data_IF_918845127859
#
_entry.id   IF_918845127859
#
_cell.length_a   1.000
_cell.length_b   1.000
_cell.length_c   1.000
_cell.angle_alpha   90.00
_cell.angle_beta   90.00
_cell.angle_gamma   90.00
#
_symmetry.space_group_name_H-M   'P 1'
#
loop_
_entity.id
_entity.type
_entity.pdbx_description
1 polymer ?
#
# COMPACT_ATOMS: atom_id res chain seq x y z
N UNK A 1 28.65 32.87 15.06
CA UNK A 1 27.78 31.77 15.81
C UNK A 1 27.16 30.70 15.05
N UNK A 2 26.57 29.53 15.10
CA UNK A 2 25.66 28.76 14.21
C UNK A 2 24.00 28.88 15.13
N UNK A 3 23.16 28.37 14.08
CA UNK A 3 22.00 28.34 13.99
C UNK A 3 21.93 27.26 12.90
N UNK A 4 22.14 26.07 13.06
CA UNK A 4 22.14 25.12 11.96
C UNK A 4 20.63 24.93 11.42
N UNK A 5 20.57 25.49 10.25
CA UNK A 5 19.10 24.33 9.30
C UNK A 5 19.50 23.21 9.31
N UNK A 6 19.27 22.19 10.31
CA UNK A 6 19.02 20.82 10.07
C UNK A 6 18.23 20.89 8.65
N UNK A 7 18.51 19.91 7.38
CA UNK A 7 17.90 19.24 6.60
C UNK A 7 17.09 18.17 7.15
N UNK A 8 15.57 18.59 7.56
CA UNK A 8 14.67 17.67 7.51
C UNK A 8 15.35 16.40 6.69
N UNK A 9 14.88 15.54 7.58
CA UNK A 9 16.05 13.74 7.16
C UNK A 9 14.82 13.70 5.84
N UNK A 10 15.46 13.77 5.00
CA UNK A 10 14.56 13.63 3.40
C UNK A 10 15.11 11.62 3.21
N UNK A 11 14.43 10.96 3.79
CA UNK A 11 14.09 9.68 3.78
C UNK A 11 14.14 9.26 1.81
N UNK A 12 15.12 9.46 1.83
CA UNK A 12 15.57 9.62 -0.14
C UNK A 12 15.25 7.70 0.08
N UNK A 13 14.48 7.58 -0.91
CA UNK A 13 13.69 5.86 -1.23
C UNK A 13 15.45 5.90 -2.13
N UNK A 14 16.52 4.60 -1.86
CA UNK A 14 17.42 4.17 -2.68
C UNK A 14 17.28 3.84 -3.86
N UNK A 15 15.60 3.39 -4.48
CA UNK A 15 14.94 2.70 -5.15
C UNK A 15 14.14 3.88 -6.35
N UNK A 16 14.76 5.11 -5.81
CA UNK A 16 13.66 6.23 -6.19
C UNK A 16 14.06 6.07 -7.85
N UNK A 17 15.13 6.35 -8.45
CA UNK A 17 15.55 6.40 -9.41
C UNK A 17 15.20 5.34 -10.71
N UNK A 18 15.25 3.96 -10.04
CA UNK A 18 15.31 2.51 -10.34
C UNK A 18 13.33 2.90 -10.88
N UNK A 19 12.34 2.96 -9.45
CA UNK A 19 10.52 3.09 -9.94
C UNK A 19 10.63 3.92 -11.38
N UNK A 20 11.53 5.30 -10.97
CA UNK A 20 11.22 6.31 -12.33
C UNK A 20 11.18 5.60 -13.49
N UNK A 21 12.04 4.95 -14.09
CA UNK A 21 12.73 4.39 -14.98
C UNK A 21 11.98 3.01 -15.21
N UNK A 22 11.49 2.58 -14.44
CA UNK A 22 10.42 1.67 -14.53
C UNK A 22 8.67 2.20 -14.82
N UNK A 23 8.36 3.16 -14.15
CA UNK A 23 7.06 4.07 -14.50
C UNK A 23 7.20 4.30 -16.10
N UNK A 24 8.42 4.71 -16.44
CA UNK A 24 8.52 5.33 -18.20
C UNK A 24 8.83 4.41 -19.61
N UNK A 25 8.79 2.59 -18.44
CA UNK A 25 9.07 1.47 -19.79
C UNK A 25 8.56 0.98 -20.03
N UNK A 26 8.26 0.26 -21.57
CA UNK A 26 7.07 -0.75 -21.70
C UNK A 26 7.01 -2.28 -20.84
N UNK A 27 7.62 -1.92 -19.62
CA UNK A 27 7.41 -3.13 -18.56
C UNK A 27 5.90 -3.77 -18.33
N UNK A 28 5.77 -4.92 -18.31
CA UNK A 28 4.02 -5.21 -18.06
C UNK A 28 4.21 -5.93 -16.62
N UNK A 29 5.36 -6.48 -16.22
CA UNK A 29 4.84 -7.24 -14.94
C UNK A 29 6.24 -6.72 -13.98
N UNK A 30 5.67 -6.83 -12.68
CA UNK A 30 7.01 -6.60 -11.87
C UNK A 30 6.80 -7.64 -10.13
N UNK A 31 7.85 -8.54 -10.50
CA UNK A 31 7.47 -9.39 -8.69
C UNK A 31 8.63 -9.01 -7.83
N UNK A 32 8.20 -8.74 -6.55
CA UNK A 32 9.50 -8.54 -5.76
C UNK A 32 9.85 -9.92 -5.35
N UNK A 33 11.32 -10.29 -5.04
CA UNK A 33 11.21 -11.53 -3.93
C UNK A 33 11.84 -10.76 -2.81
N UNK A 34 10.91 -11.42 -1.61
CA UNK A 34 11.06 -10.83 -0.18
C UNK A 34 11.52 -9.60 -0.34
N UNK A 35 10.54 -8.81 -0.47
CA UNK A 35 10.37 -6.97 -0.44
C UNK A 35 11.10 -6.91 1.21
N UNK A 36 10.43 -7.25 1.85
CA UNK A 36 10.43 -7.38 3.44
C UNK A 36 11.77 -6.76 3.97
N UNK A 37 13.14 -7.81 3.11
CA UNK A 37 14.38 -7.38 3.56
C UNK A 37 15.41 -6.06 3.06
N UNK A 38 14.81 -5.36 1.89
CA UNK A 38 15.18 -4.29 1.15
C UNK A 38 14.62 -2.88 1.10
N UNK A 39 12.97 -2.98 1.05
CA UNK A 39 11.56 -1.99 0.93
C UNK A 39 11.58 -1.47 1.98
N UNK A 40 12.18 -0.38 2.85
CA UNK A 40 11.40 0.60 3.27
C UNK A 40 9.91 1.05 2.50
N UNK A 41 9.05 1.86 3.92
CA UNK A 41 7.89 2.33 3.81
C UNK A 41 8.36 3.63 2.79
N UNK A 42 9.52 4.16 2.62
CA UNK A 42 9.59 5.31 1.92
C UNK A 42 9.72 4.95 0.54
N UNK A 43 10.70 3.56 0.44
CA UNK A 43 10.75 2.70 -1.23
C UNK A 43 9.21 2.71 -1.16
N UNK A 44 8.17 1.90 -0.86
CA UNK A 44 7.01 1.48 -1.17
C UNK A 44 6.21 2.65 -1.75
N UNK A 45 6.42 3.69 -1.02
CA UNK A 45 5.59 4.96 -1.24
C UNK A 45 6.28 5.78 -2.85
N UNK A 46 7.59 5.31 -3.49
CA UNK A 46 8.10 5.41 -4.06
C UNK A 46 7.66 4.24 -5.49
N UNK A 47 7.82 3.23 -5.12
CA UNK A 47 6.91 2.01 -5.93
C UNK A 47 5.20 2.33 -6.33
N UNK A 48 4.35 3.21 -5.14
CA UNK A 48 3.29 3.27 -5.37
C UNK A 48 3.47 4.63 -6.49
N UNK A 49 4.24 5.70 -6.32
CA UNK A 49 4.03 6.83 -7.74
C UNK A 49 4.79 6.16 -8.54
N UNK A 50 5.46 4.91 -8.84
CA UNK A 50 5.50 4.45 -10.10
C UNK A 50 4.56 3.38 -10.63
N UNK A 51 3.52 2.37 -10.09
CA UNK A 51 2.16 2.17 -9.96
C UNK A 51 1.41 3.24 -10.84
N UNK A 52 0.97 4.50 -10.22
CA UNK A 52 0.22 5.37 -10.53
C UNK A 52 0.64 5.89 -12.48
N UNK A 53 2.03 6.49 -12.18
CA UNK A 53 2.49 6.69 -13.59
C UNK A 53 2.68 5.37 -14.54
N UNK A 54 2.97 4.69 -14.40
CA UNK A 54 3.10 3.26 -15.90
C UNK A 54 2.05 3.55 -16.18
N UNK A 55 2.21 3.47 -17.54
CA UNK A 55 0.82 2.82 -18.28
C UNK A 55 1.18 1.74 -19.16
N UNK A 56 2.18 0.53 -18.81
CA UNK A 56 2.04 -0.55 -19.66
C UNK A 56 2.07 -1.60 -18.20
N UNK A 57 2.59 -1.01 -17.15
CA UNK A 57 2.77 -2.26 -16.10
C UNK A 57 1.29 -2.59 -15.21
N UNK A 58 0.80 -3.92 -16.06
CA UNK A 58 -0.47 -4.32 -15.70
C UNK A 58 -0.49 -5.52 -14.44
N UNK A 59 0.53 -5.61 -14.07
CA UNK A 59 0.96 -6.93 -12.92
C UNK A 59 1.78 -6.53 -12.06
N UNK A 60 1.74 -6.62 -11.10
CA UNK A 60 2.59 -6.52 -9.78
C UNK A 60 2.52 -7.67 -8.42
N UNK A 61 3.46 -8.27 -8.13
CA UNK A 61 3.39 -8.80 -6.78
C UNK A 61 4.56 -8.47 -5.74
N UNK A 62 3.94 -8.71 -5.10
CA UNK A 62 4.43 -7.61 -3.71
C UNK A 62 4.28 -9.09 -2.35
N UNK A 63 4.90 -9.64 -1.90
CA UNK A 63 4.71 -10.89 -1.18
C UNK A 63 5.68 -10.69 0.09
N UNK A 64 5.29 -11.00 0.94
CA UNK A 64 5.56 -11.35 2.34
C UNK A 64 6.05 -9.68 3.05
N UNK A 65 5.49 -8.66 3.01
CA UNK A 65 5.41 -7.03 4.08
C UNK A 65 4.89 -7.66 5.08
N UNK A 66 5.40 -6.68 6.03
CA UNK A 66 5.57 -7.25 7.53
C UNK A 66 4.28 -6.47 8.14
N UNK A 67 3.38 -5.21 6.93
CA UNK A 67 2.29 -4.80 8.00
C UNK A 67 1.57 -4.53 7.04
N UNK A 68 0.57 -3.71 6.88
CA UNK A 68 -1.00 -3.22 6.26
C UNK A 68 0.04 -1.51 5.75
N UNK A 69 0.79 -1.37 6.92
CA UNK A 69 1.35 0.15 6.66
C UNK A 69 2.19 0.29 5.23
N UNK A 70 2.82 -0.99 5.04
CA UNK A 70 3.87 -1.70 4.12
C UNK A 70 3.05 -1.54 3.01
N UNK A 71 2.01 -2.36 3.02
CA UNK A 71 0.75 -2.51 1.86
C UNK A 71 -0.14 -1.12 1.56
N UNK A 72 -0.42 -0.03 2.05
CA UNK A 72 -1.21 0.56 1.45
C UNK A 72 -0.71 1.56 1.28
N UNK A 73 0.73 1.96 0.70
CA UNK A 73 0.98 3.04 -0.22
C UNK A 73 0.72 2.34 -2.25
N UNK A 74 0.87 0.92 -2.19
CA UNK A 74 -0.06 0.07 -3.04
C UNK A 74 -1.23 0.25 -3.49
N UNK A 75 -1.73 -0.32 -2.11
CA UNK A 75 -3.08 -0.13 -2.45
C UNK A 75 -4.16 1.43 -2.57
N UNK A 76 -3.09 2.63 -2.39
CA UNK A 76 -3.51 3.74 -2.93
C UNK A 76 -3.39 4.18 -4.52
N UNK A 77 -1.96 3.75 -3.94
CA UNK A 77 -1.63 4.20 -5.94
C UNK A 77 -2.42 3.23 -7.07
N UNK A 78 -2.33 2.15 -6.28
CA UNK A 78 -3.74 0.89 -7.67
C UNK A 78 -5.09 1.71 -7.83
N UNK A 79 -5.55 2.24 -6.92
CA UNK A 79 -6.65 2.98 -7.06
C UNK A 79 -6.07 4.22 -8.10
N UNK A 80 -5.20 4.83 -8.13
CA UNK A 80 -5.11 5.72 -9.20
C UNK A 80 -4.43 6.13 -10.12
N UNK A 81 -4.38 4.43 -10.32
CA UNK A 81 -3.51 3.62 -11.62
C UNK A 81 -4.20 3.27 -13.00
N UNK A 82 -4.17 3.64 -14.32
CA UNK A 82 -4.89 3.25 -14.80
C UNK A 82 -4.30 2.11 -15.68
N UNK A 83 -3.68 1.61 -15.99
CA UNK A 83 -3.02 -0.14 -16.34
C UNK A 83 -2.97 -1.52 -15.70
N UNK A 84 -2.84 -0.96 -14.14
CA UNK A 84 -2.97 -2.50 -13.12
C UNK A 84 -4.12 -3.30 -13.48
N UNK A 85 -3.85 -4.63 -13.83
CA UNK A 85 -4.98 -5.63 -13.85
C UNK A 85 -5.00 -6.88 -12.81
N UNK A 86 -3.67 -7.02 -12.14
CA UNK A 86 -3.49 -7.58 -11.52
C UNK A 86 -2.61 -7.24 -10.44
N UNK A 87 -3.29 -7.59 -9.07
CA UNK A 87 -2.22 -7.34 -8.38
C UNK A 87 -2.66 -8.35 -6.94
N UNK A 88 -1.53 -8.92 -6.71
CA UNK A 88 -0.87 -9.99 -5.96
C UNK A 88 -0.23 -9.20 -4.57
N UNK A 89 -1.05 -9.13 -3.59
CA UNK A 89 -0.65 -9.16 -2.40
C UNK A 89 -1.00 -10.51 -1.41
N UNK A 90 0.33 -11.01 -1.35
CA UNK A 90 0.20 -12.02 -0.39
C UNK A 90 1.36 -12.28 1.23
N UNK A 91 0.90 -11.78 2.03
CA UNK A 91 1.83 -11.38 3.19
C UNK A 91 1.75 -12.98 3.62
N UNK A 92 2.54 -13.46 4.90
CA UNK A 92 2.44 -14.30 5.80
C UNK A 92 1.11 -14.09 6.64
N UNK A 93 1.19 -13.06 7.15
CA UNK A 93 0.03 -12.78 8.18
C UNK A 93 0.02 -11.22 8.11
N UNK A 94 -1.57 -10.62 7.78
CA UNK A 94 -1.30 -9.30 8.12
C UNK A 94 -2.78 -8.92 8.81
N UNK A 95 -2.98 -8.55 10.02
CA UNK A 95 -4.27 -7.99 10.59
C UNK A 95 -4.66 -6.36 9.81
N UNK A 96 -5.80 -6.55 9.42
CA UNK A 96 -6.32 -4.72 8.90
C UNK A 96 -7.30 -4.79 10.03
N UNK A 97 -7.43 -3.40 10.47
CA UNK A 97 -8.29 -2.47 11.15
C UNK A 97 -9.42 -1.61 10.43
N UNK A 98 -10.28 -1.23 10.95
CA UNK A 98 -11.42 -0.65 9.81
C UNK A 98 -10.78 0.68 9.50
N UNK A 99 -9.86 1.62 9.98
CA UNK A 99 -9.55 2.78 9.17
C UNK A 99 -8.57 2.14 7.71
N UNK A 100 -7.97 1.16 8.32
CA UNK A 100 -6.75 0.80 7.04
C UNK A 100 -7.83 -0.20 5.89
N UNK A 101 -8.77 -1.01 6.46
CA UNK A 101 -9.76 -1.56 5.28
C UNK A 101 -10.45 -0.16 4.62
N UNK A 102 -11.13 0.65 5.66
CA UNK A 102 -12.26 1.42 4.35
C UNK A 102 -11.21 2.49 3.57
N UNK A 103 -9.91 2.91 3.91
CA UNK A 103 -9.01 3.39 2.96
C UNK A 103 -8.64 2.85 1.80
N UNK A 104 -8.14 1.11 2.13
CA UNK A 104 -7.69 0.60 1.12
C UNK A 104 -9.44 0.34 -0.08
N UNK A 105 -10.15 0.13 0.29
CA UNK A 105 -11.45 -0.28 -0.39
C UNK A 105 -11.94 0.75 -1.11
N UNK A 106 -11.58 1.91 -0.30
CA UNK A 106 -12.09 3.30 -1.40
C UNK A 106 -11.38 3.83 -2.23
N UNK A 107 -10.27 3.99 -2.18
CA UNK A 107 -8.99 3.88 -2.92
C UNK A 107 -9.20 2.76 -4.33
N UNK A 108 -9.18 0.85 -3.73
CA UNK A 108 -9.64 0.02 -4.81
C UNK A 108 -10.87 0.26 -5.62
N UNK A 109 -12.41 1.13 -4.81
CA UNK A 109 -13.10 1.40 -6.01
C UNK A 109 -13.18 2.25 -6.91
N UNK A 110 -12.14 2.99 -7.02
CA UNK A 110 -11.54 4.09 -8.29
C UNK A 110 -10.85 3.53 -9.40
N UNK A 111 -10.50 2.33 -9.05
CA UNK A 111 -9.62 1.73 -10.17
C UNK A 111 -10.57 1.18 -10.86
N UNK A 112 -10.61 1.04 -12.52
CA UNK A 112 -11.57 0.97 -13.21
C UNK A 112 -10.36 -0.53 -14.21
N UNK A 113 -9.59 -1.22 -14.19
CA UNK A 113 -9.34 -1.55 -14.85
C UNK A 113 -8.54 -3.25 -14.18
N UNK A 114 -8.31 -3.08 -12.77
CA UNK A 114 -8.00 -3.94 -11.88
C UNK A 114 -9.02 -5.32 -12.07
N UNK A 115 -8.43 -6.30 -12.34
CA UNK A 115 -9.33 -7.47 -12.62
C UNK A 115 -9.35 -8.41 -11.97
N UNK A 116 -8.01 -8.26 -11.37
CA UNK A 116 -7.98 -9.77 -10.38
C UNK A 116 -6.84 -9.13 -8.95
N UNK A 117 -7.15 -9.30 -8.01
CA UNK A 117 -6.59 -9.11 -6.32
C UNK A 117 -6.75 -10.32 -5.69
N UNK A 118 -5.30 -10.69 -5.10
CA UNK A 118 -4.94 -11.96 -4.37
C UNK A 118 -4.67 -10.78 -2.91
N UNK A 119 -5.52 -11.09 -1.96
CA UNK A 119 -5.50 -10.99 -0.43
C UNK A 119 -5.02 -12.26 0.44
N UNK A 120 -4.14 -13.31 -0.06
CA UNK A 120 -3.44 -14.40 0.51
C UNK A 120 -3.72 -14.35 2.12
N UNK A 121 -3.77 -15.07 2.64
CA UNK A 121 -3.20 -14.69 4.37
C UNK A 121 -3.72 -13.33 4.73
N UNK A 122 -4.95 -12.77 4.53
CA UNK A 122 -4.98 -11.45 5.39
C UNK A 122 -6.35 -11.86 6.32
N UNK A 123 -6.27 -11.19 7.98
CA UNK A 123 -7.22 -11.67 8.85
C UNK A 123 -7.63 -9.73 8.91
N UNK A 124 -9.06 -9.95 8.86
CA UNK A 124 -9.31 -8.73 8.93
C UNK A 124 -11.29 -8.30 10.31
N UNK A 125 -10.03 -7.55 10.93
CA UNK A 125 -10.56 -6.87 12.76
C UNK A 125 -11.51 -6.23 12.09
N UNK A 126 -12.53 -6.07 11.96
CA UNK A 126 -13.31 -5.37 11.52
C UNK A 126 -14.79 -5.17 12.83
N UNK A 127 -14.78 -3.97 13.21
CA UNK A 127 -16.00 -3.43 14.14
C UNK A 127 -16.90 -3.22 13.95
N UNK A 128 -18.34 -3.61 14.00
CA UNK A 128 -19.98 -3.07 13.85
C UNK A 128 -19.37 -1.84 14.25
N UNK A 129 -20.14 -0.42 13.77
CA UNK A 129 -19.93 0.52 14.34
C UNK A 129 -21.02 0.64 15.22
N UNK A 130 -22.66 -0.13 15.22
CA UNK A 130 -23.35 -0.34 16.30
C UNK A 130 -23.31 -0.56 17.36
N UNK A 131 -22.16 -1.91 17.51
CA UNK A 131 -22.01 -2.60 18.67
C UNK A 131 -20.91 -1.93 19.46
N UNK A 132 -19.62 -1.07 18.53
CA UNK A 132 -18.89 -0.40 18.89
C UNK A 132 -19.41 1.06 20.17
N UNK A 133 -20.27 1.58 19.49
CA UNK A 133 -21.20 2.53 20.09
C UNK A 133 -21.97 1.97 20.97
N UNK A 134 -22.68 1.01 21.24
CA UNK A 134 -23.48 0.46 22.43
C UNK A 134 -22.33 -0.44 23.41
N UNK A 135 -21.03 -0.53 23.25
CA UNK A 135 -20.01 -0.98 24.22
C UNK A 135 -19.65 0.40 24.73
N UNK A 136 -19.50 1.74 24.30
CA UNK A 136 -19.17 2.59 24.35
C UNK A 136 -20.21 3.44 25.40
N UNK A 137 -21.63 3.47 25.17
CA UNK A 137 -22.56 3.87 26.37
C UNK A 137 -22.78 2.59 27.61
N UNK A 138 -22.42 1.26 27.25
CA UNK A 138 -22.65 0.36 28.48
C UNK A 138 -21.08 0.61 29.83
N UNK A 139 -20.24 1.01 28.79
CA UNK A 139 -19.15 1.52 30.11
C UNK A 139 -18.72 2.49 30.57
N UNK A 140 -19.25 3.80 29.81
CA UNK A 140 -18.71 4.95 30.84
C UNK A 140 -20.30 5.21 31.10
N UNK A 141 -21.59 5.11 31.10
CA UNK A 141 -22.75 5.22 31.85
C UNK A 141 -23.18 4.92 32.92
N UNK A 142 -22.34 3.96 33.43
CA UNK A 142 -22.93 2.78 34.14
C UNK A 142 -21.16 2.63 34.92
#
# INVERSE_FOLDING_TARGET
MNSRNQPRSQHKSVFHDLFCSIANSPLQSLTFLYPSLYLSVGDLVCLGDCVRRSKHLTRLKLPNLKSIESYMPILLAVGGSNAIQTLRIDPNTVSVWDKAFQLAVTSLRHNSTLRTLSLAHWTFDLQDKHLATLYYYYYYYY
#
